data_IF_956843559497
#
_entry.id   IF_956843559497
#
_cell.length_a   1.000
_cell.length_b   1.000
_cell.length_c   1.000
_cell.angle_alpha   90.00
_cell.angle_beta   90.00
_cell.angle_gamma   90.00
#
_symmetry.space_group_name_H-M   'P 1'
#
loop_
_entity.id
_entity.type
_entity.pdbx_description
1 polymer ?
#
# COMPACT_ATOMS: atom_id res chain seq x y z
N UNK A 1 -20.40 8.51 -17.08
CA UNK A 1 -19.71 8.76 -15.50
C UNK A 1 -18.59 8.44 -15.29
N UNK A 2 -18.01 9.55 -15.18
CA UNK A 2 -16.18 9.23 -14.45
C UNK A 2 -17.01 8.51 -12.92
N UNK A 3 -16.52 7.47 -12.54
CA UNK A 3 -16.19 6.87 -11.45
C UNK A 3 -15.48 8.02 -10.47
N UNK A 4 -16.27 8.24 -9.82
CA UNK A 4 -15.46 9.23 -8.70
C UNK A 4 -15.08 8.03 -7.21
N UNK A 5 -14.06 7.96 -7.17
CA UNK A 5 -13.60 7.07 -6.09
C UNK A 5 -13.89 7.98 -4.69
N UNK A 6 -14.87 7.32 -3.55
CA UNK A 6 -14.74 7.65 -2.54
C UNK A 6 -13.16 8.10 -2.06
N UNK A 7 -12.88 9.39 -1.77
CA UNK A 7 -11.92 9.84 -1.12
C UNK A 7 -12.15 10.75 0.30
N UNK A 8 -11.59 10.45 1.26
CA UNK A 8 -11.55 10.66 2.56
C UNK A 8 -10.90 12.27 2.77
N UNK A 9 -11.33 12.97 3.41
CA UNK A 9 -11.46 14.21 3.73
C UNK A 9 -9.99 13.87 4.79
N UNK A 10 -8.85 14.92 5.11
CA UNK A 10 -7.45 14.37 6.15
C UNK A 10 -8.28 14.55 7.59
N UNK A 11 -9.30 15.87 8.08
CA UNK A 11 -9.68 15.71 8.57
C UNK A 11 -11.40 15.30 8.88
N UNK A 12 -11.99 14.47 8.15
CA UNK A 12 -13.41 14.11 8.30
C UNK A 12 -13.24 13.32 8.98
N UNK A 13 -13.86 13.10 10.19
CA UNK A 13 -14.31 11.78 11.41
C UNK A 13 -13.98 10.58 10.72
N UNK A 14 -14.04 9.58 11.51
CA UNK A 14 -14.17 8.40 11.23
C UNK A 14 -15.72 8.53 11.48
N UNK A 15 -16.07 7.17 10.62
CA UNK A 15 -17.56 6.65 10.53
C UNK A 15 -17.89 5.78 11.68
N UNK A 16 -18.98 6.04 12.08
CA UNK A 16 -19.24 5.27 13.19
C UNK A 16 -19.15 3.51 12.83
N UNK A 17 -18.71 2.77 13.50
CA UNK A 17 -18.28 1.54 13.66
C UNK A 17 -19.07 0.18 14.58
N UNK A 18 -20.44 0.40 13.93
CA UNK A 18 -21.10 -0.18 14.63
C UNK A 18 -20.84 -1.57 15.20
N UNK A 19 -21.15 -1.89 16.42
CA UNK A 19 -21.31 -2.73 16.99
C UNK A 19 -19.50 -3.40 17.69
N UNK A 20 -18.76 -2.42 17.18
CA UNK A 20 -16.95 -2.18 17.19
C UNK A 20 -16.11 -1.02 17.63
N UNK A 21 -16.01 -0.87 18.83
CA UNK A 21 -16.18 0.27 19.45
C UNK A 21 -14.51 0.24 19.81
N UNK A 22 -14.04 -1.04 20.02
CA UNK A 22 -12.44 -1.18 19.86
C UNK A 22 -11.51 -1.20 18.82
N UNK A 23 -11.94 -1.51 17.73
CA UNK A 23 -11.94 -0.99 16.22
C UNK A 23 -11.11 0.55 15.85
N UNK A 24 -12.89 0.71 16.63
CA UNK A 24 -12.88 2.29 16.77
C UNK A 24 -11.38 2.83 17.15
N UNK A 25 -11.86 2.43 18.53
CA UNK A 25 -10.56 3.06 19.37
C UNK A 25 -9.28 3.14 18.88
N UNK A 26 -9.04 1.80 18.38
CA UNK A 26 -7.44 1.69 17.44
C UNK A 26 -7.14 2.12 16.18
N UNK A 27 -8.35 2.92 15.47
CA UNK A 27 -8.25 3.53 14.34
C UNK A 27 -8.14 5.26 14.75
N UNK A 28 -8.32 5.70 15.99
CA UNK A 28 -8.63 6.63 16.38
C UNK A 28 -7.16 7.05 17.74
N UNK A 29 -6.15 5.69 17.41
CA UNK A 29 -4.93 5.74 18.21
C UNK A 29 -3.96 6.71 17.89
N UNK A 30 -3.31 7.70 18.95
CA UNK A 30 -2.55 9.13 18.71
C UNK A 30 -1.44 8.22 17.56
N UNK A 31 -0.31 7.94 18.29
CA UNK A 31 0.52 7.10 17.56
C UNK A 31 0.43 5.57 16.48
N UNK A 32 1.03 6.14 15.88
CA UNK A 32 0.63 4.85 14.22
C UNK A 32 1.70 3.53 14.68
N UNK A 33 2.33 3.73 15.45
CA UNK A 33 3.84 3.23 16.11
C UNK A 33 4.01 2.48 17.03
N UNK A 34 2.94 3.00 18.57
CA UNK A 34 2.79 2.48 19.25
C UNK A 34 2.52 1.05 19.88
N UNK A 35 3.18 0.22 19.43
CA UNK A 35 2.47 -1.03 19.16
C UNK A 35 2.25 -2.07 20.46
N UNK A 36 2.72 -1.55 22.11
CA UNK A 36 2.96 -1.93 22.71
C UNK A 36 1.88 -1.35 23.68
N UNK A 37 1.53 -0.34 23.33
CA UNK A 37 0.39 0.85 24.32
C UNK A 37 -0.93 0.14 23.17
N UNK A 38 -0.87 0.01 22.31
CA UNK A 38 -2.22 -0.61 21.71
C UNK A 38 -2.52 -1.63 21.83
N UNK A 39 -1.74 -2.58 22.32
CA UNK A 39 -2.00 -3.88 22.65
C UNK A 39 -3.28 -4.61 22.69
N UNK A 40 -3.75 -4.58 23.69
CA UNK A 40 -4.97 -4.62 24.48
C UNK A 40 -6.19 -4.30 23.35
N UNK A 41 -6.13 -2.95 23.08
CA UNK A 41 -7.31 -2.62 22.04
C UNK A 41 -7.15 -3.30 20.66
N UNK A 42 -6.15 -3.55 19.86
CA UNK A 42 -6.11 -4.33 18.95
C UNK A 42 -6.25 -5.74 19.44
N UNK A 43 -6.22 -6.49 20.65
CA UNK A 43 -6.63 -7.75 20.12
C UNK A 43 -8.72 -7.72 20.61
N UNK A 44 -8.95 -6.67 21.29
CA UNK A 44 -10.44 -6.57 21.30
C UNK A 44 -10.49 -6.33 19.89
N UNK A 45 -10.32 -5.32 18.91
CA UNK A 45 -10.67 -5.17 17.77
C UNK A 45 -10.74 -6.48 16.75
N UNK A 46 -9.87 -7.08 16.73
CA UNK A 46 -9.58 -8.43 16.05
C UNK A 46 -10.88 -9.48 16.32
N UNK A 47 -11.17 -9.29 18.26
CA UNK A 47 -12.41 -10.37 18.27
C UNK A 47 -13.57 -9.82 18.06
N UNK A 48 -13.57 -8.47 17.69
CA UNK A 48 -15.24 -7.61 17.00
C UNK A 48 -15.45 -7.87 15.82
N UNK A 49 -13.81 -8.06 14.99
CA UNK A 49 -13.60 -8.13 13.54
C UNK A 49 -13.92 -9.50 13.45
N UNK A 50 -13.91 -10.39 14.20
CA UNK A 50 -13.99 -12.21 14.07
C UNK A 50 -15.32 -12.29 13.68
N UNK A 51 -16.35 -11.58 15.37
CA UNK A 51 -17.53 -11.91 15.42
C UNK A 51 -18.51 -11.31 14.37
N UNK A 52 -17.91 -10.20 13.78
CA UNK A 52 -18.73 -9.40 12.82
C UNK A 52 -18.68 -10.28 11.50
N UNK A 53 -17.66 -10.82 11.32
CA UNK A 53 -17.39 -11.97 9.98
C UNK A 53 -17.98 -13.43 10.15
N UNK A 54 -18.72 -13.85 11.40
CA UNK A 54 -19.07 -14.72 11.51
C UNK A 54 -20.29 -15.05 11.03
N UNK A 55 -21.26 -13.60 10.36
CA UNK A 55 -22.10 -13.59 9.81
C UNK A 55 -22.00 -13.63 8.18
N UNK A 56 -20.34 -14.23 7.43
CA UNK A 56 -20.72 -14.80 6.40
C UNK A 56 -20.53 -16.68 6.81
N UNK A 57 -21.35 -17.06 5.93
CA UNK A 57 -21.34 -19.13 6.44
C UNK A 57 -19.91 -19.35 5.89
N UNK A 58 -19.31 -19.16 5.12
CA UNK A 58 -17.77 -19.39 4.85
C UNK A 58 -17.11 -19.10 5.58
N UNK A 59 -16.64 -18.20 6.63
CA UNK A 59 -16.22 -17.70 7.45
C UNK A 59 -16.21 -18.69 8.62
N UNK A 60 -17.40 -18.68 9.16
CA UNK A 60 -18.01 -19.43 10.05
C UNK A 60 -17.64 -20.35 10.56
N UNK A 61 -17.79 -21.16 9.13
CA UNK A 61 -17.61 -23.07 8.90
C UNK A 61 -15.93 -22.96 9.25
N UNK A 62 -15.10 -21.76 8.37
CA UNK A 62 -13.47 -22.07 8.81
C UNK A 62 -13.32 -21.82 10.20
N UNK A 63 -14.03 -21.04 11.35
CA UNK A 63 -13.57 -20.90 12.19
C UNK A 63 -13.98 -21.90 13.08
N UNK A 64 -14.79 -22.22 12.99
CA UNK A 64 -15.56 -24.03 13.59
C UNK A 64 -14.61 -24.74 13.24
N UNK A 65 -14.12 -25.31 11.46
CA UNK A 65 -13.11 -26.43 11.46
C UNK A 65 -11.54 -26.01 12.16
N UNK A 66 -11.25 -24.94 12.54
CA UNK A 66 -9.65 -24.67 13.15
C UNK A 66 -10.29 -24.68 14.36
N UNK A 67 -11.14 -24.66 15.03
CA UNK A 67 -11.69 -25.06 16.59
C UNK A 67 -10.72 -23.12 16.83
N UNK A 68 -11.25 -22.35 16.55
CA UNK A 68 -11.07 -20.98 16.67
C UNK A 68 -12.23 -19.97 17.02
N UNK A 69 -12.71 -19.70 18.17
CA UNK A 69 -13.89 -18.98 18.86
C UNK A 69 -13.07 -17.35 19.01
N UNK A 70 -13.97 -16.01 18.38
CA UNK A 70 -13.55 -14.85 18.98
C UNK A 70 -13.03 -14.55 20.23
N UNK A 71 -13.84 -15.18 21.33
CA UNK A 71 -13.15 -15.51 22.80
C UNK A 71 -12.19 -16.07 23.25
N UNK A 72 -11.42 -17.07 22.24
CA UNK A 72 -10.26 -17.72 22.38
C UNK A 72 -9.34 -16.38 22.17
N UNK A 73 -8.43 -15.35 21.58
CA UNK A 73 -7.77 -14.33 21.12
C UNK A 73 -7.81 -13.84 22.24
N UNK A 74 -6.95 -14.04 22.98
CA UNK A 74 -6.52 -13.49 24.71
C UNK A 74 -5.52 -12.79 24.93
N UNK A 75 -4.43 -13.30 23.95
CA UNK A 75 -2.77 -12.84 24.17
C UNK A 75 -2.20 -12.74 22.21
N UNK A 76 -1.15 -11.92 22.40
CA UNK A 76 -0.52 -11.72 20.89
C UNK A 76 -0.07 -13.36 20.61
N UNK A 77 -0.33 -14.24 21.26
CA UNK A 77 -0.09 -15.62 20.92
C UNK A 77 -1.18 -16.29 20.14
N UNK A 78 -2.27 -16.11 20.70
CA UNK A 78 -3.55 -16.16 20.25
C UNK A 78 -3.72 -15.95 18.64
N UNK A 79 -3.27 -14.79 17.92
CA UNK A 79 -3.40 -14.51 16.76
C UNK A 79 -3.14 -15.27 15.94
N UNK A 80 -2.04 -16.07 15.74
CA UNK A 80 -1.12 -16.87 15.31
C UNK A 80 -2.44 -18.39 14.96
N UNK A 81 -3.31 -18.72 15.71
CA UNK A 81 -4.76 -19.66 15.75
C UNK A 81 -5.39 -19.08 14.39
N UNK A 82 -5.46 -18.01 14.27
CA UNK A 82 -6.46 -17.37 13.29
C UNK A 82 -6.40 -17.59 12.14
N UNK A 83 -7.29 -18.88 11.48
CA UNK A 83 -6.81 -19.43 9.95
C UNK A 83 -6.48 -18.20 8.73
N UNK A 84 -5.81 -18.23 8.79
CA UNK A 84 -4.95 -17.69 7.59
C UNK A 84 -5.84 -18.08 5.92
N UNK A 85 -6.49 -17.05 5.18
CA UNK A 85 -6.92 -17.40 3.83
C UNK A 85 -6.25 -16.64 2.71
N UNK A 86 -5.26 -17.18 2.00
CA UNK A 86 -4.77 -16.90 0.94
C UNK A 86 -5.10 -15.89 0.14
N UNK A 87 -4.26 -14.75 0.01
CA UNK A 87 -4.41 -13.68 -0.83
C UNK A 87 -5.29 -14.37 -2.72
N UNK A 88 -4.86 -15.54 -3.02
CA UNK A 88 -5.27 -15.99 -3.96
C UNK A 88 -7.22 -16.32 -4.36
N UNK A 89 -7.16 -16.98 -3.17
CA UNK A 89 -8.28 -17.36 -2.71
C UNK A 89 -9.82 -16.55 -3.56
N UNK A 90 -9.39 -14.83 -3.08
CA UNK A 90 -10.15 -13.69 -3.48
C UNK A 90 -10.28 -13.51 -5.19
N UNK A 91 -9.39 -14.35 -5.97
CA UNK A 91 -9.73 -14.35 -7.58
C UNK A 91 -10.30 -15.12 -7.79
N UNK A 92 -10.66 -16.18 -7.38
CA UNK A 92 -11.57 -17.21 -7.77
C UNK A 92 -12.92 -16.61 -6.86
N UNK A 93 -12.61 -16.73 -5.61
CA UNK A 93 -13.89 -17.03 -5.07
C UNK A 93 -14.71 -15.28 -4.44
N UNK A 94 -15.52 -15.13 -4.68
CA UNK A 94 -16.63 -13.93 -3.78
C UNK A 94 -17.22 -14.10 -2.83
N UNK A 95 -16.76 -13.85 -1.46
CA UNK A 95 -17.16 -13.79 -0.06
C UNK A 95 -17.34 -12.33 0.50
N UNK A 96 -18.19 -12.20 1.60
CA UNK A 96 -18.97 -10.80 1.68
C UNK A 96 -19.56 -10.78 2.93
N UNK A 97 -19.23 -10.16 4.22
CA UNK A 97 -19.81 -10.13 5.18
C UNK A 97 -21.23 -9.00 5.40
N UNK A 98 -20.61 -7.70 4.93
CA UNK A 98 -21.76 -6.76 4.50
C UNK A 98 -22.66 -7.19 3.86
N UNK A 99 -23.57 -6.38 3.65
CA UNK A 99 -24.49 -6.47 2.78
C UNK A 99 -24.67 -5.67 1.29
N UNK A 100 -24.75 -6.10 -0.17
CA UNK A 100 -24.54 -5.00 -1.08
C UNK A 100 -24.87 -3.88 -0.90
N UNK A 101 -26.07 -3.13 -0.30
CA UNK A 101 -26.42 -1.68 0.02
C UNK A 101 -24.93 -0.99 0.48
N UNK A 102 -24.61 -1.80 1.89
CA UNK A 102 -23.23 -1.20 2.48
C UNK A 102 -22.23 -0.90 1.76
N UNK A 103 -22.05 -1.27 0.70
CA UNK A 103 -20.54 -1.79 -0.29
C UNK A 103 -20.65 -0.29 -1.05
N UNK A 104 -19.53 0.72 -0.48
CA UNK A 104 -19.18 1.68 -1.29
C UNK A 104 -18.26 1.77 -2.28
N UNK A 105 -17.30 0.70 -2.00
CA UNK A 105 -16.49 0.90 -3.02
C UNK A 105 -16.03 -1.08 -3.85
N UNK A 106 -15.93 -1.03 -4.55
CA UNK A 106 -15.79 -2.25 -5.58
C UNK A 106 -14.03 -2.34 -6.07
N UNK A 107 -12.92 -2.49 -5.52
CA UNK A 107 -11.59 -2.68 -6.21
C UNK A 107 -11.14 -3.78 -6.90
N UNK A 108 -10.52 -3.91 -7.77
CA UNK A 108 -9.90 -5.11 -8.75
C UNK A 108 -8.17 -5.27 -7.99
N UNK A 109 -7.81 -6.01 -8.06
CA UNK A 109 -5.83 -6.23 -8.01
C UNK A 109 -5.80 -5.55 -9.75
N UNK A 110 -4.62 -5.34 -9.97
CA UNK A 110 -4.02 -5.04 -10.81
C UNK A 110 -3.81 -6.26 -12.04
N UNK A 111 -3.62 -7.81 -11.24
CA UNK A 111 -4.21 -8.96 -11.70
C UNK A 111 -2.84 -9.35 -13.38
N UNK A 112 -2.09 -9.59 -13.08
CA UNK A 112 -0.48 -10.12 -13.95
C UNK A 112 -0.80 -11.18 -14.49
N UNK A 113 -2.44 -11.82 -13.74
CA UNK A 113 -2.19 -13.08 -13.87
C UNK A 113 -3.35 -14.00 -14.74
N UNK A 114 -4.28 -12.55 -15.29
CA UNK A 114 -5.49 -12.70 -16.02
C UNK A 114 -6.47 -12.86 -15.07
N UNK A 115 -6.65 -13.48 -14.10
CA UNK A 115 -7.47 -13.17 -13.22
C UNK A 115 -7.29 -12.14 -11.83
N UNK A 116 -8.18 -11.40 -11.71
CA UNK A 116 -8.10 -10.31 -10.94
C UNK A 116 -8.83 -10.60 -8.77
N UNK A 117 -8.65 -10.43 -8.23
CA UNK A 117 -8.93 -10.08 -7.04
C UNK A 117 -10.38 -8.81 -7.05
N UNK A 118 -11.41 -9.51 -6.62
CA UNK A 118 -12.32 -8.35 -6.08
C UNK A 118 -12.50 -8.65 -4.59
N UNK A 119 -12.40 -7.09 -4.29
CA UNK A 119 -12.36 -6.63 -2.87
C UNK A 119 -13.81 -5.62 -2.88
N UNK A 120 -13.96 -5.95 -1.28
CA UNK A 120 -15.51 -5.20 -1.19
C UNK A 120 -15.29 -3.91 -0.20
N UNK A 121 -15.39 -3.34 -0.36
CA UNK A 121 -15.10 -1.90 1.03
C UNK A 121 -16.41 -1.22 1.14
N UNK A 122 -16.99 -1.23 2.88
CA UNK A 122 -17.88 -0.13 2.91
C UNK A 122 -17.06 0.86 3.55
N UNK A 123 -18.03 1.79 4.10
CA UNK A 123 -17.47 2.90 4.77
C UNK A 123 -16.65 2.75 5.29
N UNK A 124 -16.78 2.28 6.42
CA UNK A 124 -15.58 1.78 7.42
C UNK A 124 -14.40 1.44 6.99
N UNK A 125 -14.33 0.56 6.20
CA UNK A 125 -12.93 -0.44 5.59
C UNK A 125 -12.77 0.93 4.73
N UNK A 126 -12.86 1.46 3.71
CA UNK A 126 -12.46 2.42 3.06
C UNK A 126 -11.98 3.52 3.46
N UNK A 127 -12.75 4.28 4.78
CA UNK A 127 -11.99 5.39 5.80
C UNK A 127 -10.92 4.75 6.38
N UNK A 128 -10.87 3.72 6.80
CA UNK A 128 -9.52 2.74 7.48
C UNK A 128 -8.83 2.73 7.26
N UNK A 129 -8.54 2.49 6.06
CA UNK A 129 -7.56 2.50 4.63
C UNK A 129 -7.12 3.29 4.62
N UNK A 130 -7.87 4.59 4.36
CA UNK A 130 -7.17 6.26 3.72
C UNK A 130 -6.44 6.38 5.56
N UNK A 131 -7.47 6.65 6.44
CA UNK A 131 -6.60 6.95 7.97
C UNK A 131 -5.15 6.30 8.57
N UNK A 132 -5.01 4.60 7.81
CA UNK A 132 -3.91 3.98 8.12
C UNK A 132 -2.62 4.50 7.65
N UNK A 133 -2.71 4.85 6.44
CA UNK A 133 -1.61 6.18 5.61
C UNK A 133 -1.66 7.14 5.81
N UNK A 134 -2.80 7.85 5.83
CA UNK A 134 -2.88 9.45 6.74
C UNK A 134 -1.53 9.52 7.95
N UNK A 135 -1.74 8.62 8.87
CA UNK A 135 -1.03 8.57 10.21
C UNK A 135 0.03 8.07 10.18
N UNK A 136 0.20 7.55 8.85
CA UNK A 136 1.81 6.64 8.30
C UNK A 136 2.59 8.26 7.89
N UNK A 137 2.06 8.85 6.61
CA UNK A 137 2.33 9.98 6.24
C UNK A 137 2.56 11.12 7.29
N UNK A 138 1.64 11.44 7.75
CA UNK A 138 1.51 12.41 9.31
C UNK A 138 2.60 12.24 10.14
N UNK A 139 2.93 11.17 10.47
CA UNK A 139 4.23 10.67 11.29
C UNK A 139 5.69 10.89 10.73
N UNK A 140 6.09 10.58 9.42
CA UNK A 140 6.93 11.08 8.63
C UNK A 140 7.60 11.92 8.21
N UNK A 141 6.04 13.54 8.54
CA UNK A 141 6.40 14.53 7.80
C UNK A 141 5.94 14.89 6.53
N UNK A 142 5.15 13.74 6.13
CA UNK A 142 4.88 14.19 4.55
C UNK A 142 3.52 14.74 4.17
N UNK A 143 3.18 15.17 4.94
CA UNK A 143 1.75 15.76 4.92
C UNK A 143 2.22 17.37 5.44
N UNK A 144 2.12 18.08 4.53
CA UNK A 144 2.34 19.48 4.18
C UNK A 144 1.17 21.19 4.46
N UNK A 145 1.44 21.75 5.16
CA UNK A 145 0.38 22.46 4.97
C UNK A 145 0.81 23.74 4.35
N UNK A 146 0.38 24.50 2.89
CA UNK A 146 0.78 24.47 1.71
C UNK A 146 0.43 24.17 0.24
N UNK A 147 0.91 24.86 -0.69
CA UNK A 147 0.91 24.51 -2.14
C UNK A 147 2.65 23.40 -2.09
N UNK A 148 2.04 22.49 -3.08
CA UNK A 148 2.80 21.38 -4.20
C UNK A 148 2.46 21.65 -5.31
N UNK A 149 3.27 20.86 -6.26
CA UNK A 149 2.96 20.19 -7.01
C UNK A 149 2.90 18.73 -7.25
N UNK A 150 2.37 18.53 -8.21
CA UNK A 150 2.25 16.86 -8.63
C UNK A 150 2.32 16.56 -9.54
N UNK A 151 3.66 15.55 -9.48
CA UNK A 151 4.28 14.79 -10.97
C UNK A 151 3.65 13.42 -10.49
N UNK A 152 2.50 13.09 -11.35
CA UNK A 152 1.68 11.55 -11.34
C UNK A 152 2.55 10.53 -12.35
N UNK A 153 3.36 9.80 -12.17
CA UNK A 153 3.88 8.70 -13.40
C UNK A 153 2.96 7.79 -12.78
N UNK A 154 2.03 8.02 -13.43
CA UNK A 154 0.70 7.05 -13.17
C UNK A 154 -0.33 7.78 -14.28
N UNK A 155 -1.47 6.52 -14.52
CA UNK A 155 -2.43 6.50 -15.14
C UNK A 155 -3.28 7.66 -15.38
N UNK A 156 -3.33 8.76 -15.94
CA UNK A 156 -4.60 10.04 -15.58
C UNK A 156 -5.71 8.82 -15.71
N UNK A 157 -6.65 9.69 -14.88
CA UNK A 157 -8.03 8.94 -14.74
C UNK A 157 -8.84 8.79 -16.22
N UNK A 158 -9.10 7.71 -16.26
CA UNK A 158 -10.40 7.51 -17.62
C UNK A 158 -11.33 6.81 -17.15
N UNK A 159 -12.51 7.50 -17.60
CA UNK A 159 -13.85 7.19 -17.61
C UNK A 159 -13.80 5.54 -17.31
N UNK A 160 -14.73 4.96 -16.47
CA UNK A 160 -15.05 3.69 -15.94
C UNK A 160 -13.66 2.81 -15.17
N UNK A 161 -12.54 4.31 -15.22
CA UNK A 161 -11.32 3.08 -14.23
C UNK A 161 -11.41 2.89 -12.91
N UNK A 162 -11.19 1.36 -12.35
CA UNK A 162 -11.50 1.19 -11.14
C UNK A 162 -10.55 -0.03 -10.47
N UNK A 163 -8.86 0.78 -10.50
CA UNK A 163 -7.96 0.30 -10.09
C UNK A 163 -7.59 1.01 -9.12
N UNK A 164 -7.06 -0.03 -7.89
CA UNK A 164 -6.81 0.29 -6.59
C UNK A 164 -5.35 1.54 -6.37
N UNK A 165 -4.54 0.82 -7.59
CA UNK A 165 -3.48 1.95 -7.53
C UNK A 165 -3.69 3.56 -7.70
N UNK A 166 -4.81 3.59 -9.05
CA UNK A 166 -5.42 5.04 -9.34
C UNK A 166 -5.76 5.73 -8.06
N UNK A 167 -6.69 5.14 -7.12
CA UNK A 167 -7.53 5.53 -6.29
C UNK A 167 -6.37 5.98 -5.14
N UNK A 168 -5.39 4.91 -4.77
CA UNK A 168 -4.33 5.30 -4.13
C UNK A 168 -3.67 6.83 -4.24
N UNK A 169 -3.20 7.04 -5.80
CA UNK A 169 -2.57 8.10 -6.16
C UNK A 169 -3.93 9.48 -5.95
N UNK A 170 -5.13 9.19 -5.86
CA UNK A 170 -5.50 10.21 -5.81
C UNK A 170 -5.56 10.85 -4.22
N UNK A 171 -6.40 9.64 -3.55
CA UNK A 171 -5.86 10.08 -2.23
C UNK A 171 -4.24 10.34 -1.28
N UNK A 172 -3.51 10.16 -2.26
CA UNK A 172 -2.26 11.20 -1.86
C UNK A 172 -2.14 12.58 -2.32
N UNK A 173 -2.96 13.21 -3.32
CA UNK A 173 -2.95 14.67 -3.66
C UNK A 173 -3.07 15.06 -2.15
N UNK A 174 -4.15 14.92 -1.60
CA UNK A 174 -4.87 15.66 -0.37
C UNK A 174 -3.41 15.73 1.11
N UNK A 175 -2.17 15.68 0.86
CA UNK A 175 -1.25 15.38 1.10
C UNK A 175 -0.66 16.81 1.27
N UNK A 176 -1.23 17.53 0.57
CA UNK A 176 -0.34 19.14 0.08
C UNK A 176 -1.84 19.68 -0.30
N UNK A 177 -1.94 21.23 -0.49
CA UNK A 177 -3.05 21.98 -1.66
C UNK A 177 -1.95 21.80 -2.83
N UNK A 178 -3.04 21.58 -3.72
CA UNK A 178 -2.35 21.06 -4.96
C UNK A 178 -2.28 22.74 -5.61
N UNK A 179 -0.75 22.52 -6.40
CA UNK A 179 -0.71 23.70 -7.44
C UNK A 179 -0.78 23.08 -8.83
N UNK A 180 -0.13 22.84 -9.17
CA UNK A 180 -0.39 22.16 -10.25
C UNK A 180 -0.32 20.73 -10.40
N UNK A 181 -0.91 20.00 -10.98
CA UNK A 181 -0.82 18.44 -10.99
C UNK A 181 -0.53 18.28 -12.95
N UNK A 182 0.18 16.87 -12.99
CA UNK A 182 0.79 16.43 -14.13
C UNK A 182 0.59 15.01 -13.89
N UNK A 183 0.27 14.56 -14.97
CA UNK A 183 -0.05 12.84 -15.53
C UNK A 183 1.15 12.82 -16.28
N UNK A 184 1.74 11.35 -16.43
CA UNK A 184 3.04 11.09 -16.90
C UNK A 184 2.03 10.16 -18.36
N UNK A 185 1.17 9.50 -18.20
CA UNK A 185 0.60 8.44 -18.79
C UNK A 185 -0.66 9.34 -19.37
N UNK A 186 -0.97 10.00 -19.86
CA UNK A 186 -1.98 10.89 -20.26
C UNK A 186 -3.10 9.99 -21.41
N UNK A 187 -4.30 10.36 -20.96
CA UNK A 187 -5.49 9.46 -21.81
C UNK A 187 -5.58 10.13 -22.88
N UNK A 188 -5.69 9.83 -24.05
CA UNK A 188 -5.78 10.10 -25.91
C UNK A 188 -7.60 10.15 -26.08
N UNK A 189 -8.04 9.78 -24.92
CA UNK A 189 -9.40 8.88 -25.18
C UNK A 189 -9.82 7.52 -26.21
N UNK A 190 -8.57 7.14 -26.14
CA UNK A 190 -8.40 6.16 -26.20
C UNK A 190 -7.84 5.08 -25.59
N UNK A 191 -6.27 5.24 -25.42
CA UNK A 191 -5.49 4.99 -24.83
C UNK A 191 -4.68 5.89 -23.83
N UNK A 192 -3.58 4.73 -23.02
CA UNK A 192 -2.64 6.43 -22.58
C UNK A 192 -1.05 5.83 -23.06
N UNK A 193 -0.90 6.89 -22.96
CA UNK A 193 0.43 7.08 -23.93
C UNK A 193 1.43 8.09 -22.96
N UNK A 194 2.59 7.54 -22.81
CA UNK A 194 3.78 8.36 -22.03
C UNK A 194 3.96 9.94 -22.45
N UNK A 195 3.52 10.81 -22.12
CA UNK A 195 4.02 12.09 -22.10
C UNK A 195 5.51 12.60 -21.81
N UNK A 196 6.29 11.77 -22.22
CA UNK A 196 8.14 12.03 -21.29
C UNK A 196 8.38 13.68 -21.75
N UNK A 197 8.29 14.25 -22.62
CA UNK A 197 8.45 15.62 -22.97
C UNK A 197 7.44 16.62 -21.98
N UNK A 198 6.68 16.48 -21.47
CA UNK A 198 5.53 17.05 -20.99
C UNK A 198 5.86 16.87 -19.63
N UNK A 199 6.48 15.86 -18.70
CA UNK A 199 6.97 15.26 -18.05
C UNK A 199 8.20 16.39 -17.68
N UNK A 200 9.45 16.17 -18.81
CA UNK A 200 10.05 17.11 -18.52
C UNK A 200 10.07 18.69 -18.66
N UNK A 201 8.95 19.43 -19.18
CA UNK A 201 9.02 20.19 -18.74
C UNK A 201 8.01 20.95 -17.76
N UNK A 202 7.50 19.78 -17.47
CA UNK A 202 7.00 20.01 -15.50
C UNK A 202 7.91 20.12 -14.60
N UNK A 203 8.64 19.41 -14.95
CA UNK A 203 10.17 19.32 -13.67
C UNK A 203 11.07 20.42 -13.66
N UNK A 204 10.79 21.07 -14.63
CA UNK A 204 11.49 22.74 -15.23
C UNK A 204 11.14 23.64 -14.37
N UNK A 205 9.36 23.96 -14.58
CA UNK A 205 8.25 24.55 -14.37
C UNK A 205 8.41 24.22 -12.82
N UNK A 206 8.40 23.14 -11.93
CA UNK A 206 8.22 23.22 -10.86
C UNK A 206 9.60 23.43 -10.25
N UNK A 207 11.15 22.94 -10.44
CA UNK A 207 12.00 23.63 -10.01
C UNK A 207 11.56 25.30 -10.11
N UNK A 208 11.25 25.96 -11.29
CA UNK A 208 11.58 28.05 -11.47
C UNK A 208 10.71 28.46 -9.98
N UNK A 209 9.38 27.51 -10.16
CA UNK A 209 7.92 27.46 -9.08
C UNK A 209 8.65 27.45 -7.62
N UNK A 210 9.50 26.28 -7.34
CA UNK A 210 10.70 26.79 -5.75
C UNK A 210 9.13 25.94 -4.84
N UNK A 211 8.22 24.77 -5.31
CA UNK A 211 7.31 24.72 -4.45
C UNK A 211 8.25 23.01 -4.04
N UNK A 212 7.75 22.43 -2.93
CA UNK A 212 7.60 21.32 -2.93
C UNK A 212 7.10 20.47 -3.88
N UNK A 213 7.83 19.12 -4.39
CA UNK A 213 7.09 18.12 -5.66
C UNK A 213 6.75 16.84 -5.28
N UNK A 214 5.57 16.75 -5.25
CA UNK A 214 4.97 14.96 -4.77
C UNK A 214 4.93 14.42 -6.52
N UNK A 215 6.38 13.46 -6.27
CA UNK A 215 6.44 12.94 -7.35
C UNK A 215 5.88 11.03 -6.97
N UNK A 216 5.08 10.76 -7.74
CA UNK A 216 4.40 9.21 -7.40
C UNK A 216 3.90 8.62 -8.69
N UNK A 217 4.22 7.28 -8.15
CA UNK A 217 3.90 6.72 -9.17
C UNK A 217 4.94 5.18 -10.11
N UNK A 218 4.93 5.11 -10.86
CA UNK A 218 5.76 3.81 -11.15
C UNK A 218 7.17 4.22 -11.25
N UNK A 219 8.47 3.60 -11.43
CA UNK A 219 10.05 3.87 -11.40
C UNK A 219 10.14 3.70 -12.46
N UNK A 220 10.40 3.32 -13.25
CA UNK A 220 10.61 2.77 -15.07
C UNK A 220 10.43 4.10 -15.92
N UNK A 221 9.00 4.89 -15.52
CA UNK A 221 8.90 6.64 -16.51
C UNK A 221 9.54 7.76 -15.64
N UNK A 222 9.62 7.27 -14.25
CA UNK A 222 10.74 8.43 -14.02
C UNK A 222 12.43 8.38 -14.43
N UNK A 223 12.37 7.09 -14.05
CA UNK A 223 13.81 6.72 -14.56
C UNK A 223 14.26 6.90 -15.74
N UNK A 224 12.97 6.93 -16.73
CA UNK A 224 13.56 7.05 -18.41
C UNK A 224 13.19 8.89 -18.70
N UNK A 225 12.74 9.65 -17.99
CA UNK A 225 12.62 10.80 -17.48
C UNK A 225 13.75 12.09 -17.50
N UNK A 226 14.24 11.16 -16.44
CA UNK A 226 16.10 11.63 -16.14
C UNK A 226 16.92 11.34 -16.96
N UNK A 227 16.97 10.06 -17.22
CA UNK A 227 17.67 9.46 -18.62
C UNK A 227 17.36 10.37 -20.10
N UNK A 228 16.50 10.99 -20.38
CA UNK A 228 15.97 11.14 -21.65
C UNK A 228 17.03 12.71 -21.14
N UNK A 229 16.43 12.96 -20.24
CA UNK A 229 17.03 15.05 -19.83
C UNK A 229 18.43 14.78 -19.62
N UNK A 230 19.21 13.49 -18.87
CA UNK A 230 20.63 13.54 -19.30
C UNK A 230 21.21 13.70 -20.77
N UNK A 231 20.24 12.69 -21.34
CA UNK A 231 20.93 12.51 -22.56
C UNK A 231 20.71 13.75 -23.63
N UNK A 232 20.11 15.12 -23.05
CA UNK A 232 20.20 16.22 -23.86
C UNK A 232 20.77 17.09 -22.92
N UNK A 233 21.46 16.52 -22.71
CA UNK A 233 22.80 17.93 -21.64
C UNK A 233 21.92 18.49 -20.63
N UNK A 234 21.03 18.15 -20.26
CA UNK A 234 20.14 19.22 -19.59
C UNK A 234 20.92 19.32 -17.73
N UNK A 235 21.32 20.38 -17.11
CA UNK A 235 21.50 19.89 -15.37
C UNK A 235 20.76 19.57 -14.85
N UNK A 236 21.51 18.52 -13.63
CA UNK A 236 20.07 18.01 -12.42
C UNK A 236 19.72 19.25 -12.23
N UNK A 237 18.38 18.88 -11.58
CA UNK A 237 17.50 20.15 -11.02
C UNK A 237 17.81 20.51 -9.64
N UNK A 238 17.48 20.99 -8.79
CA UNK A 238 17.39 21.56 -7.61
C UNK A 238 16.02 22.07 -7.24
N UNK A 239 15.16 20.96 -6.86
CA UNK A 239 13.94 20.76 -6.49
C UNK A 239 14.06 21.05 -4.74
N UNK A 240 12.69 21.78 -4.27
CA UNK A 240 12.50 22.15 -2.42
C UNK A 240 12.82 20.71 -2.09
N UNK A 241 13.68 20.70 -1.01
CA UNK A 241 14.30 19.56 -0.24
C UNK A 241 12.94 18.97 0.50
N UNK A 242 12.00 19.99 0.65
CA UNK A 242 10.40 19.37 1.19
C UNK A 242 9.80 18.04 0.35
N UNK A 243 10.40 17.91 -0.47
CA UNK A 243 9.57 17.45 -2.06
C UNK A 243 9.53 16.05 -2.00
N UNK A 244 8.78 14.92 -2.24
CA UNK A 244 8.59 13.44 -1.69
C UNK A 244 8.22 12.83 -2.88
N UNK A 245 9.31 12.10 -3.07
CA UNK A 245 8.84 10.73 -4.46
C UNK A 245 8.55 9.30 -3.56
N UNK A 246 7.22 9.17 -3.95
CA UNK A 246 7.12 7.87 -4.10
C UNK A 246 6.57 6.97 -4.79
N UNK A 247 7.43 6.29 -4.85
CA UNK A 247 7.56 4.92 -5.96
C UNK A 247 6.77 3.63 -5.98
N UNK A 248 5.96 2.93 -6.84
CA UNK A 248 5.22 1.47 -6.11
C UNK A 248 4.89 1.26 -7.53
N UNK A 249 4.18 -0.28 -7.78
CA UNK A 249 3.62 -1.24 -8.62
C UNK A 249 4.38 -1.27 -9.88
N UNK A 250 5.76 -1.34 -9.32
CA UNK A 250 7.16 -2.14 -9.98
C UNK A 250 7.24 -0.83 -11.49
N UNK A 251 8.19 -1.86 -12.49
CA UNK A 251 9.03 -1.62 -13.66
C UNK A 251 7.92 -1.58 -15.14
N UNK A 252 6.39 -2.17 -14.87
CA UNK A 252 5.84 -2.16 -15.59
C UNK A 252 6.09 -2.34 -16.92
N UNK A 253 6.50 -3.57 -17.78
CA UNK A 253 6.77 -4.03 -18.86
C UNK A 253 8.52 -3.72 -19.28
N UNK A 254 9.30 -3.06 -18.53
CA UNK A 254 10.74 -2.78 -18.12
C UNK A 254 11.12 -3.91 -17.84
N UNK A 255 10.79 -4.21 -17.06
CA UNK A 255 11.67 -5.53 -16.08
C UNK A 255 13.20 -5.71 -16.27
N UNK A 256 13.34 -5.88 -17.93
CA UNK A 256 15.16 -5.82 -18.26
C UNK A 256 15.67 -4.77 -18.50
N UNK A 257 15.24 -3.74 -17.79
CA UNK A 257 15.91 -2.10 -17.60
C UNK A 257 15.77 -1.74 -16.13
N UNK A 258 15.35 -2.85 -14.96
CA UNK A 258 15.31 -2.64 -13.97
C UNK A 258 16.86 -2.33 -13.14
N UNK A 259 16.91 -1.34 -12.54
CA UNK A 259 18.10 -1.01 -11.58
C UNK A 259 17.04 -1.60 -9.93
N UNK A 260 18.08 -1.68 -9.46
CA UNK A 260 18.28 -1.63 -7.28
C UNK A 260 17.38 -0.89 -7.27
N UNK A 261 16.63 -0.65 -6.38
CA UNK A 261 16.39 0.36 -5.41
C UNK A 261 17.19 1.61 -5.18
N UNK A 262 18.02 1.24 -4.53
CA UNK A 262 19.04 2.06 -3.98
C UNK A 262 19.82 2.73 -5.19
N UNK A 263 19.93 2.02 -6.17
CA UNK A 263 20.91 2.17 -7.43
C UNK A 263 19.97 3.76 -8.28
N UNK A 264 18.56 3.20 -8.20
CA UNK A 264 17.29 4.05 -9.06
C UNK A 264 17.25 5.72 -7.71
N UNK A 265 17.08 5.64 -6.72
CA UNK A 265 16.98 5.85 -5.37
C UNK A 265 18.33 7.33 -5.73
N UNK A 266 19.74 6.74 -5.09
CA UNK A 266 20.89 7.42 -5.81
C UNK A 266 20.83 8.10 -6.77
N UNK A 267 20.45 7.59 -8.29
CA UNK A 267 20.72 8.21 -9.23
C UNK A 267 19.25 9.26 -9.58
N UNK A 268 18.37 9.17 -9.16
CA UNK A 268 17.06 9.79 -9.27
C UNK A 268 17.54 10.95 -8.60
N UNK A 269 18.05 10.95 -6.88
CA UNK A 269 18.78 12.00 -6.39
C UNK A 269 19.31 12.91 -6.99
N UNK A 270 20.63 12.24 -7.09
CA UNK A 270 21.68 12.67 -7.91
C UNK A 270 20.64 14.17 -9.26
N UNK A 271 19.86 13.18 -10.08
CA UNK A 271 19.37 14.34 -10.91
C UNK A 271 18.17 15.30 -10.36
N UNK A 272 17.67 14.50 -9.02
CA UNK A 272 16.32 15.46 -8.78
C UNK A 272 17.01 16.48 -7.80
N UNK A 273 18.52 16.34 -7.48
CA UNK A 273 18.65 17.29 -6.35
C UNK A 273 18.24 17.47 -5.10
N UNK A 274 17.40 15.68 -5.16
CA UNK A 274 17.36 15.41 -3.85
C UNK A 274 17.62 14.61 -2.65
N UNK A 275 17.51 14.52 -1.09
CA UNK A 275 18.76 13.48 -0.94
C UNK A 275 17.67 12.38 -0.18
N UNK A 276 18.44 11.28 -0.35
CA UNK A 276 17.74 9.69 -0.07
C UNK A 276 16.48 9.74 0.71
N UNK A 277 16.41 10.72 2.09
CA UNK A 277 15.13 10.81 2.44
C UNK A 277 14.19 11.51 2.26
N UNK A 278 14.32 12.10 0.80
CA UNK A 278 12.93 12.32 -0.22
C UNK A 278 12.11 11.06 -1.09
N UNK A 279 12.83 9.79 -0.67
CA UNK A 279 12.69 8.74 -1.40
C UNK A 279 11.42 8.09 -0.33
N UNK A 280 10.46 7.27 -0.98
CA UNK A 280 9.87 6.55 -0.20
C UNK A 280 9.46 4.92 -1.27
N UNK A 281 8.95 4.03 -0.72
CA UNK A 281 8.54 2.57 -1.11
C UNK A 281 6.80 2.68 -0.44
N UNK A 282 6.02 2.55 -1.69
CA UNK A 282 4.70 2.23 -0.50
C UNK A 282 4.62 0.62 -0.84
N UNK A 283 4.16 -0.22 0.22
CA UNK A 283 3.93 -1.75 0.08
C UNK A 283 2.14 -1.82 0.59
N UNK A 284 1.35 -2.39 -0.17
CA UNK A 284 0.14 -3.06 -0.25
C UNK A 284 -0.12 -3.73 -1.13
N UNK A 285 -1.84 -4.02 -0.62
CA UNK A 285 -2.41 -5.29 -1.52
C UNK A 285 -3.69 -5.04 -1.38
N UNK A 286 -4.89 -4.98 -2.33
CA UNK A 286 -6.32 -4.53 -2.39
C UNK A 286 -6.44 -5.44 -1.54
N UNK A 287 -6.39 -6.66 -1.44
CA UNK A 287 -6.82 -8.22 -0.45
C UNK A 287 -6.61 -7.90 0.94
N UNK A 288 -5.46 -6.90 1.24
CA UNK A 288 -4.66 -5.97 2.68
C UNK A 288 -5.22 -4.51 2.49
N UNK A 289 -5.95 -4.21 3.28
CA UNK A 289 -6.48 -2.10 3.26
C UNK A 289 -5.29 -1.57 4.09
N UNK A 290 -4.22 -1.70 5.01
CA UNK A 290 -3.84 -1.62 5.25
C UNK A 290 -2.17 -1.07 4.60
N UNK A 291 -2.35 0.19 4.22
CA UNK A 291 -1.03 0.56 3.49
C UNK A 291 0.57 0.73 4.36
N UNK A 292 1.67 0.11 3.74
CA UNK A 292 2.66 0.35 4.46
C UNK A 292 3.89 1.54 3.92
N UNK A 293 4.29 2.66 4.14
CA UNK A 293 4.84 3.52 3.83
C UNK A 293 6.36 3.27 4.62
N UNK A 294 7.66 3.26 3.57
CA UNK A 294 8.87 2.74 4.70
C UNK A 294 9.56 3.55 5.25
N UNK A 295 10.15 3.91 6.25
CA UNK A 295 11.01 5.12 7.22
C UNK A 295 12.19 5.24 5.80
N UNK A 296 12.86 6.80 7.02
CA UNK A 296 13.91 7.43 6.03
C UNK A 296 15.28 6.17 6.00
N UNK A 297 14.94 4.30 6.67
CA UNK A 297 16.22 3.47 6.57
C UNK A 297 15.84 2.37 4.98
N UNK A 298 14.33 3.12 4.72
CA UNK A 298 13.77 2.40 3.74
C UNK A 298 13.30 0.82 4.51
N UNK A 299 12.34 0.78 5.25
CA UNK A 299 12.21 -0.44 6.22
C UNK A 299 10.51 -0.20 6.37
N UNK A 300 9.52 -1.18 6.26
CA UNK A 300 8.19 -0.81 6.73
C UNK A 300 7.75 -1.05 8.02
N UNK A 301 7.75 -0.39 9.16
CA UNK A 301 7.64 -0.54 9.95
C UNK A 301 5.73 -0.68 10.16
N UNK A 302 6.11 -2.12 11.07
CA UNK A 302 4.40 -2.15 11.95
C UNK A 302 3.55 -1.51 12.02
N UNK A 303 2.41 -1.40 12.04
CA UNK A 303 1.51 0.04 12.46
C UNK A 303 0.49 -0.61 13.20
N UNK A 304 0.05 0.34 14.51
CA UNK A 304 -0.67 0.02 15.02
C UNK A 304 -2.17 -1.46 14.84
N UNK A 305 -2.57 -0.66 13.16
CA UNK A 305 -3.54 -1.25 12.35
C UNK A 305 -3.72 -2.62 12.53
N UNK A 306 -2.25 -3.47 12.61
CA UNK A 306 -1.95 -4.40 11.81
C UNK A 306 -0.42 -5.22 12.79
N UNK A 307 -1.17 -6.73 12.46
CA UNK A 307 0.44 -7.78 12.80
C UNK A 307 1.04 -8.44 11.73
N UNK A 308 2.14 -8.66 11.80
CA UNK A 308 3.05 -9.41 10.58
C UNK A 308 3.19 -10.64 11.60
N UNK A 309 2.60 -11.70 11.00
CA UNK A 309 3.19 -12.98 11.11
C UNK A 309 4.42 -13.32 10.45
N UNK A 310 5.37 -14.08 10.40
CA UNK A 310 6.06 -14.46 9.26
C UNK A 310 6.22 -16.48 9.65
N UNK A 311 5.49 -17.09 8.58
CA UNK A 311 5.06 -18.34 8.46
C UNK A 311 6.18 -19.57 7.96
N UNK A 312 6.14 -20.47 8.35
CA UNK A 312 7.04 -21.69 7.87
C UNK A 312 6.30 -21.85 6.50
N UNK A 313 6.85 -21.90 5.52
CA UNK A 313 6.02 -22.64 4.13
C UNK A 313 5.78 -23.70 4.16
N UNK A 314 6.23 -24.71 5.02
CA UNK A 314 5.37 -26.09 4.96
C UNK A 314 4.63 -26.54 6.13
N UNK A 315 5.17 -25.92 7.16
CA UNK A 315 3.98 -26.44 8.06
C UNK A 315 3.01 -25.18 8.75
N UNK A 316 3.09 -24.16 7.66
CA UNK A 316 2.85 -22.61 8.36
C UNK A 316 2.13 -22.19 9.80
N UNK A 317 3.11 -22.60 10.62
CA UNK A 317 3.32 -22.04 11.92
C UNK A 317 4.21 -21.17 11.76
N UNK A 318 3.97 -19.99 12.80
CA UNK A 318 4.54 -18.70 12.76
C UNK A 318 6.12 -19.05 13.10
N UNK A 319 6.91 -18.05 12.57
CA UNK A 319 8.39 -18.31 12.84
C UNK A 319 9.01 -17.21 13.70
N UNK A 320 9.70 -17.25 14.40
CA UNK A 320 10.15 -16.35 15.56
C UNK A 320 10.94 -15.00 14.53
N UNK A 321 11.25 -13.46 15.22
CA UNK A 321 12.16 -12.90 15.10
C UNK A 321 13.33 -13.04 13.20
N UNK A 322 14.05 -12.44 12.53
CA UNK A 322 14.91 -12.83 11.92
C UNK A 322 14.35 -14.02 10.79
N UNK A 323 13.73 -14.58 10.99
CA UNK A 323 13.32 -16.09 9.85
C UNK A 323 12.37 -15.49 8.31
N UNK A 324 12.96 -15.91 7.71
CA UNK A 324 12.59 -16.25 6.57
C UNK A 324 11.08 -17.19 6.40
N UNK A 325 10.19 -16.17 6.15
CA UNK A 325 8.62 -17.17 5.29
C UNK A 325 7.83 -16.32 4.70
N UNK A 326 6.50 -17.14 4.79
CA UNK A 326 5.36 -16.61 4.34
C UNK A 326 4.86 -15.28 4.88
N UNK A 327 4.26 -14.20 4.55
CA UNK A 327 4.18 -12.89 5.22
C UNK A 327 2.76 -12.91 5.40
N UNK A 328 1.63 -13.02 6.23
CA UNK A 328 1.06 -13.31 6.79
C UNK A 328 0.04 -11.86 7.71
N UNK A 329 -0.69 -10.96 7.30
CA UNK A 329 -1.15 -9.89 8.03
C UNK A 329 -2.48 -10.17 9.13
N UNK A 330 -2.78 -9.86 9.86
CA UNK A 330 -3.69 -9.98 10.75
C UNK A 330 -4.29 -8.58 11.63
N UNK A 331 -5.63 -7.85 10.54
CA UNK A 331 -6.14 -7.10 11.15
C UNK A 331 -7.59 -6.89 10.91
N UNK A 332 -8.16 -6.25 12.07
CA UNK A 332 -9.83 -5.88 11.84
C UNK A 332 -10.36 -4.30 10.85
N UNK A 333 -9.28 -4.22 9.79
CA UNK A 333 -9.51 -3.10 8.72
C UNK A 333 -10.85 -3.03 8.23
N UNK A 334 -10.72 -4.16 7.47
CA UNK A 334 -11.40 -4.52 6.50
C UNK A 334 -12.85 -5.22 7.43
N UNK A 335 -14.10 -4.78 6.97
CA UNK A 335 -15.50 -5.25 7.59
C UNK A 335 -16.50 -5.85 6.92
N UNK A 336 -15.91 -5.14 5.56
CA UNK A 336 -16.98 -5.81 4.87
C UNK A 336 -16.63 -6.82 3.86
N UNK A 337 -15.32 -7.89 4.11
CA UNK A 337 -15.03 -8.85 3.45
C UNK A 337 -13.69 -9.47 4.61
N UNK A 338 -14.27 -10.86 4.88
CA UNK A 338 -13.96 -11.66 6.33
C UNK A 338 -11.88 -11.96 5.53
N UNK A 339 -11.23 -10.90 6.12
CA UNK A 339 -10.24 -10.79 5.79
C UNK A 339 -8.80 -10.63 6.97
N UNK A 340 -9.51 -10.99 8.14
CA UNK A 340 -8.58 -10.57 9.70
C UNK A 340 -7.55 -11.29 8.92
N UNK A 341 -6.98 -12.43 8.79
CA UNK A 341 -5.86 -13.00 8.90
C UNK A 341 -5.53 -13.29 7.29
N UNK A 342 -4.84 -12.99 6.51
CA UNK A 342 -4.35 -12.85 4.89
C UNK A 342 -2.99 -13.23 5.01
N UNK A 343 -2.72 -14.60 4.26
CA UNK A 343 -1.55 -15.19 4.20
C UNK A 343 -1.42 -14.18 2.27
N UNK A 344 -0.34 -13.38 2.42
CA UNK A 344 0.44 -13.12 1.01
C UNK A 344 0.91 -14.12 0.24
N UNK A 345 1.36 -14.19 -0.92
CA UNK A 345 1.94 -15.02 -1.64
C UNK A 345 3.92 -14.13 -1.57
N UNK A 346 3.91 -13.49 -0.49
CA UNK A 346 5.53 -12.53 -0.82
C UNK A 346 6.04 -13.41 0.50
N UNK A 347 7.46 -13.74 0.16
CA UNK A 347 8.06 -13.84 1.18
C UNK A 347 8.61 -12.11 2.11
N UNK A 348 8.99 -12.60 3.34
CA UNK A 348 9.58 -11.62 4.28
C UNK A 348 10.35 -12.10 5.90
N UNK A 349 10.60 -11.60 5.96
CA UNK A 349 11.07 -11.54 7.24
C UNK A 349 10.70 -10.62 8.11
N UNK A 350 10.38 -10.37 9.58
CA UNK A 350 10.02 -9.86 10.72
C UNK A 350 11.36 -9.54 11.14
N UNK A 351 11.72 -7.75 11.46
CA UNK A 351 13.01 -7.75 12.61
C UNK A 351 12.38 -7.49 13.67
N UNK A 352 13.38 -7.61 15.20
CA UNK A 352 12.56 -7.24 16.14
C UNK A 352 12.32 -5.91 16.52
N UNK A 353 11.29 -5.18 17.60
CA UNK A 353 11.17 -3.82 17.99
C UNK A 353 12.56 -3.07 17.96
N UNK A 354 12.57 -2.01 17.98
CA UNK A 354 13.86 -0.98 17.83
C UNK A 354 15.33 -1.26 17.16
N UNK A 355 15.23 -2.29 16.60
CA UNK A 355 16.41 -2.78 15.19
C UNK A 355 16.63 -1.66 14.31
N UNK A 356 15.25 -0.73 13.74
CA UNK A 356 15.64 -0.07 12.81
C UNK A 356 16.66 1.43 13.41
N UNK A 357 17.53 2.02 12.37
CA UNK A 357 18.38 3.01 12.70
C UNK A 357 17.63 4.37 12.86
N UNK A 358 16.51 4.65 11.62
CA UNK A 358 15.42 5.46 11.98
C UNK A 358 15.18 6.31 13.36
N UNK A 359 15.28 5.01 14.26
CA UNK A 359 15.16 5.49 15.82
C UNK A 359 12.73 4.88 15.62
N UNK A 360 12.20 4.85 15.31
CA UNK A 360 11.07 3.73 15.13
C UNK A 360 10.92 2.30 15.70
N UNK A 361 10.26 2.92 17.07
CA UNK A 361 10.59 1.83 18.09
C UNK A 361 9.58 0.68 17.60
N UNK A 362 9.08 0.44 16.93
CA UNK A 362 7.91 -0.76 16.19
C UNK A 362 8.71 -1.71 15.54
N UNK A 363 8.55 -3.14 15.54
CA UNK A 363 8.87 -3.81 14.70
C UNK A 363 8.66 -3.46 12.80
N UNK A 364 9.82 -4.26 12.17
CA UNK A 364 9.73 -4.19 10.84
C UNK A 364 10.06 -5.34 9.84
N UNK A 365 8.88 -5.36 8.52
CA UNK A 365 9.16 -6.21 7.48
C UNK A 365 10.24 -5.68 6.53
N UNK A 366 10.88 -6.69 6.46
CA UNK A 366 11.98 -6.97 5.07
C UNK A 366 11.21 -7.84 4.19
N UNK A 367 10.61 -7.00 2.91
CA UNK A 367 10.28 -7.82 1.77
C UNK A 367 11.32 -8.19 0.67
N UNK A 368 11.22 -9.93 0.71
CA UNK A 368 12.24 -10.75 -0.01
C UNK A 368 11.80 -11.15 -1.27
N UNK A 369 10.20 -10.65 -1.87
CA UNK A 369 9.56 -10.70 -2.97
C UNK A 369 8.96 -11.99 -2.83
N UNK A 370 8.19 -12.25 -4.33
CA UNK A 370 7.20 -13.42 -4.39
C UNK A 370 8.16 -14.76 -4.30
N UNK A 371 6.94 -15.17 -3.67
CA UNK A 371 7.31 -17.22 -4.04
C UNK A 371 7.07 -17.41 -4.93
N UNK A 372 8.20 -18.18 -5.73
CA UNK A 372 7.73 -19.38 -7.12
C UNK A 372 8.47 -18.20 -8.04
N UNK A 373 8.89 -17.12 -7.94
CA UNK A 373 9.29 -16.01 -8.88
C UNK A 373 11.09 -15.48 -9.03
N UNK A 374 11.24 -15.76 -9.87
CA UNK A 374 13.03 -15.62 -9.73
C UNK A 374 13.29 -14.08 -9.39
N UNK A 375 14.56 -13.96 -8.38
CA UNK A 375 14.53 -12.46 -7.52
C UNK A 375 14.21 -11.15 -8.30
N UNK A 376 14.10 -11.06 -9.51
CA UNK A 376 13.97 -9.86 -10.11
C UNK A 376 12.50 -10.18 -10.96
N UNK A 377 11.75 -10.18 -10.36
CA UNK A 377 9.91 -10.32 -11.25
C UNK A 377 9.26 -9.95 -10.10
N UNK A 378 8.75 -8.17 -10.40
CA UNK A 378 7.71 -7.72 -10.07
C UNK A 378 6.41 -8.74 -10.67
N UNK A 379 4.80 -8.25 -9.95
CA UNK A 379 3.94 -8.77 -10.61
C UNK A 379 3.99 -7.98 -12.09
N UNK A 380 4.01 -7.23 -12.71
CA UNK A 380 3.81 -6.56 -13.88
C UNK A 380 5.00 -7.64 -15.37
N UNK A 381 5.75 -8.16 -14.65
CA UNK A 381 6.68 -8.88 -15.02
C UNK A 381 6.83 -10.40 -15.79
N UNK A 382 6.05 -10.48 -14.89
CA UNK A 382 5.15 -12.29 -14.68
C UNK A 382 4.54 -12.08 -16.06
N UNK A 383 3.46 -11.54 -16.04
CA UNK A 383 2.79 -10.79 -16.98
C UNK A 383 2.93 -10.27 -18.48
N UNK A 384 4.17 -9.65 -18.66
CA UNK A 384 5.19 -9.15 -20.04
C UNK A 384 5.47 -10.79 -20.31
N UNK A 385 5.93 -11.09 -19.99
CA UNK A 385 6.18 -12.85 -20.59
C UNK A 385 5.64 -13.57 -21.35
N UNK A 386 4.17 -13.83 -20.39
CA UNK A 386 3.13 -15.08 -21.07
C UNK A 386 2.22 -14.04 -22.16
N UNK A 387 2.74 -12.35 -22.36
CA UNK A 387 2.10 -12.38 -23.42
C UNK A 387 3.12 -12.27 -24.38
N UNK A 388 4.21 -12.83 -24.20
CA UNK A 388 5.85 -13.05 -25.62
C UNK A 388 5.52 -14.73 -26.18
N UNK A 389 5.18 -14.99 -24.88
CA UNK A 389 4.81 -16.56 -25.13
C UNK A 389 3.92 -17.11 -26.17
N UNK A 390 3.11 -16.11 -26.72
CA UNK A 390 1.99 -16.54 -27.95
C UNK A 390 2.50 -15.44 -29.37
#
# INVERSE_FOLDING_TARGET
MTTEFYIRGLDDPMPAADGMPATRRLWEWGDPYDIDGSEETYLESIRENLRRHTACPFYADLLERSGVSPDDISTMEDIARIPPIHANFYKTHTVQTAPDDEIVLRLTSSGTSGQKSQMFFDLWSITASDKSVDMQMGYYGHIIDGPANFLMYSYEPAPGANMGTLRTRQMMRRFAKENELVYALRFTGKEHEFDLFGCIGALKRFEEQGLPVYILGFPAFLYFTLQKMEAMGMPALHLDPRSFVCMGGGWKGFADKQVTAEEFRRYAGERLGLPDSCFRESYGAVEHGVGYTDCACHRFHMPVYDRILIRDPRTLEPLDYGRKGFVNFVSAMNTAVPVTSLMMGDFGILHPPGSCPCGNPAPWLELMGRAGVSKNRSCAVAAAEILRRR
#
